data_IF_907921910214
#
_entry.id   IF_907921910214
#
_cell.length_a   1.000
_cell.length_b   1.000
_cell.length_c   1.000
_cell.angle_alpha   90.00
_cell.angle_beta   90.00
_cell.angle_gamma   90.00
#
_symmetry.space_group_name_H-M   'P 1'
#
loop_
_entity.id
_entity.type
_entity.pdbx_description
1 polymer ?
#
# COMPACT_ATOMS: atom_id res chain seq x y z
N UNK A 1 10.07 -16.31 14.20
CA UNK A 1 11.50 -15.09 14.15
C UNK A 1 12.06 -15.84 13.25
N UNK A 2 12.10 -15.49 11.95
CA UNK A 2 12.93 -15.94 11.39
C UNK A 2 14.21 -15.20 10.51
N UNK A 3 14.39 -14.03 11.34
CA UNK A 3 15.54 -12.88 10.92
C UNK A 3 16.11 -12.66 12.58
N UNK A 4 17.37 -13.15 12.82
CA UNK A 4 17.75 -13.35 14.31
C UNK A 4 18.46 -11.79 14.67
N UNK A 5 17.26 -10.83 14.51
CA UNK A 5 17.42 -9.28 14.70
C UNK A 5 16.25 -8.86 15.18
N UNK A 6 16.49 -7.85 15.91
CA UNK A 6 14.97 -7.11 16.64
C UNK A 6 14.73 -5.89 16.08
N UNK A 7 13.84 -5.80 14.95
CA UNK A 7 13.41 -4.67 14.23
C UNK A 7 13.14 -3.57 14.85
N UNK A 8 13.90 -2.20 14.74
CA UNK A 8 13.88 -1.06 15.29
C UNK A 8 12.56 -0.40 15.26
N UNK A 9 11.86 0.64 16.57
CA UNK A 9 11.11 0.71 16.68
C UNK A 9 10.32 1.86 15.36
N UNK A 10 9.16 1.48 14.72
CA UNK A 10 8.64 2.68 13.72
C UNK A 10 8.22 3.57 14.27
N UNK A 11 8.59 4.97 13.82
CA UNK A 11 7.74 6.13 14.20
C UNK A 11 7.46 6.61 13.28
N UNK A 12 5.74 6.97 13.57
CA UNK A 12 5.08 7.20 12.74
C UNK A 12 4.88 9.47 13.02
N UNK A 13 4.72 9.96 12.05
CA UNK A 13 4.80 11.25 12.04
C UNK A 13 3.94 11.66 10.96
N UNK A 14 2.98 12.98 11.50
CA UNK A 14 2.34 13.32 10.15
C UNK A 14 3.24 14.27 9.70
N UNK A 15 3.31 14.57 8.36
CA UNK A 15 3.54 15.08 7.16
C UNK A 15 2.61 15.97 6.60
N UNK A 16 2.69 17.19 6.46
CA UNK A 16 0.81 17.93 5.86
C UNK A 16 1.54 18.33 4.89
N UNK A 17 2.74 18.10 3.88
CA UNK A 17 3.54 18.47 2.95
C UNK A 17 3.01 16.88 1.38
N UNK A 18 2.41 16.44 2.38
CA UNK A 18 2.12 14.74 1.39
C UNK A 18 0.12 14.79 1.36
N UNK A 19 -0.18 14.68 0.01
CA UNK A 19 -1.54 14.15 0.27
C UNK A 19 -2.20 13.36 1.24
N UNK A 20 -3.62 13.73 1.41
CA UNK A 20 -4.02 13.26 2.79
C UNK A 20 -4.23 11.51 2.78
N UNK A 21 -4.11 11.33 1.60
CA UNK A 21 -4.30 9.44 1.74
C UNK A 21 -2.37 9.14 1.25
N UNK A 22 -1.55 10.07 1.19
CA UNK A 22 -0.25 9.31 0.62
C UNK A 22 0.51 8.86 2.15
N UNK A 23 1.41 7.87 2.18
CA UNK A 23 2.03 7.28 3.08
C UNK A 23 3.68 7.39 2.64
N UNK A 24 4.39 7.69 3.24
CA UNK A 24 6.15 7.47 2.74
C UNK A 24 6.87 7.02 4.03
N UNK A 25 7.28 5.90 3.79
CA UNK A 25 8.47 5.15 4.63
C UNK A 25 10.02 5.65 4.12
N UNK A 26 10.78 6.03 5.29
CA UNK A 26 11.20 6.69 5.51
C UNK A 26 12.86 5.76 6.46
N UNK A 27 13.89 4.89 5.58
CA UNK A 27 14.92 4.55 6.31
C UNK A 27 16.57 5.55 6.31
N UNK A 28 16.40 5.46 7.52
CA UNK A 28 17.70 6.22 7.95
C UNK A 28 17.91 7.87 7.34
N UNK A 29 16.23 8.36 7.17
CA UNK A 29 15.74 9.59 6.78
C UNK A 29 15.52 9.83 5.58
N UNK A 30 16.42 8.61 4.80
CA UNK A 30 16.10 8.92 3.58
C UNK A 30 14.52 7.99 2.82
N UNK A 31 13.67 8.43 2.10
CA UNK A 31 12.44 7.80 1.74
C UNK A 31 12.78 6.62 0.91
N UNK A 32 12.42 5.58 0.77
CA UNK A 32 12.41 4.40 0.68
C UNK A 32 11.33 3.87 -0.01
N UNK A 33 10.43 4.56 0.03
CA UNK A 33 8.80 3.80 -0.57
C UNK A 33 7.46 5.02 -0.55
N UNK A 34 6.96 4.72 -1.25
CA UNK A 34 5.65 6.09 -1.32
C UNK A 34 4.50 4.95 -1.59
N UNK A 35 3.55 5.68 -1.07
CA UNK A 35 1.75 5.08 -1.46
C UNK A 35 1.18 5.60 -1.60
N UNK A 36 -0.31 5.32 -1.94
CA UNK A 36 -1.79 5.75 -1.53
C UNK A 36 -2.01 4.78 -1.05
N UNK A 37 -2.92 5.25 0.55
CA UNK A 37 -4.19 4.31 0.86
C UNK A 37 -5.14 4.77 0.98
N UNK A 38 -6.45 3.78 1.21
CA UNK A 38 -7.20 4.44 1.16
C UNK A 38 -8.15 3.32 2.38
N UNK A 39 -8.56 3.77 3.74
CA UNK A 39 -8.55 3.44 4.71
C UNK A 39 -10.00 2.41 4.49
N UNK A 40 -10.78 3.19 3.61
CA UNK A 40 -12.60 2.56 3.61
C UNK A 40 -12.14 1.61 2.34
N UNK A 41 -11.05 1.25 1.49
CA UNK A 41 -11.34 0.51 0.41
C UNK A 41 -9.96 -1.06 0.66
N UNK A 42 -10.65 -2.05 -0.20
CA UNK A 42 -9.83 -3.07 -0.06
C UNK A 42 -8.81 -3.18 -1.09
N UNK A 43 -7.40 -3.62 -1.08
CA UNK A 43 -7.05 -3.39 -2.22
C UNK A 43 -6.88 -4.72 -3.04
N UNK A 44 -7.59 -5.08 -4.08
CA UNK A 44 -7.66 -6.22 -4.90
C UNK A 44 -6.51 -6.72 -6.27
N UNK A 45 -5.59 -7.48 -5.52
CA UNK A 45 -4.21 -7.77 -6.34
C UNK A 45 -4.60 -8.82 -7.37
N UNK A 46 -3.91 -8.50 -8.00
CA UNK A 46 -4.17 -9.67 -9.41
C UNK A 46 -2.68 -10.34 -9.50
N UNK A 47 -3.02 -11.75 -9.27
CA UNK A 47 -2.08 -12.53 -9.01
C UNK A 47 -2.14 -13.45 -10.92
N UNK A 48 -2.83 -12.76 -11.53
CA UNK A 48 -2.84 -13.45 -12.86
C UNK A 48 -4.18 -14.21 -13.40
N UNK A 49 -4.60 -14.70 -12.59
CA UNK A 49 -6.14 -15.19 -12.56
C UNK A 49 -7.51 -14.24 -12.05
N UNK A 50 -7.73 -13.29 -12.74
CA UNK A 50 -8.62 -12.43 -12.65
C UNK A 50 -10.00 -12.42 -13.49
N UNK A 51 -11.23 -13.09 -13.15
CA UNK A 51 -12.17 -13.15 -14.10
C UNK A 51 -12.59 -11.59 -14.22
N UNK A 52 -12.65 -11.01 -15.61
CA UNK A 52 -13.79 -9.75 -15.74
C UNK A 52 -12.80 -8.50 -15.39
N UNK A 53 -12.96 -7.29 -15.41
CA UNK A 53 -12.80 -5.79 -14.86
C UNK A 53 -13.33 -5.92 -13.56
N UNK A 54 -12.67 -5.45 -12.40
CA UNK A 54 -13.55 -5.29 -11.29
C UNK A 54 -13.84 -3.11 -11.34
N UNK A 55 -14.61 -3.18 -10.44
CA UNK A 55 -15.05 -1.85 -10.53
C UNK A 55 -14.33 -1.20 -9.50
N UNK A 56 -13.44 0.25 -9.82
CA UNK A 56 -13.05 0.86 -8.39
C UNK A 56 -11.31 1.66 -9.55
N UNK A 57 -10.90 1.80 -7.94
CA UNK A 57 -9.63 2.41 -8.64
C UNK A 57 -8.00 1.69 -8.98
N UNK A 58 -7.88 1.84 -10.07
CA UNK A 58 -6.90 1.28 -10.95
C UNK A 58 -5.05 1.51 -9.94
N UNK A 59 -4.81 1.14 -9.72
CA UNK A 59 -3.35 1.48 -9.00
C UNK A 59 -2.69 -0.54 -8.91
N UNK A 60 -1.13 0.35 -8.38
CA UNK A 60 -0.06 -0.93 -8.27
C UNK A 60 -0.18 -1.44 -6.62
N UNK A 61 0.17 -2.39 -6.54
CA UNK A 61 0.42 -3.28 -5.53
C UNK A 61 1.60 -2.29 -4.85
N UNK A 62 2.38 -2.03 -3.92
CA UNK A 62 3.69 -1.66 -3.82
C UNK A 62 4.28 -2.69 -3.03
N UNK A 63 4.26 -3.77 -2.92
CA UNK A 63 5.61 -4.54 -2.37
C UNK A 63 5.75 -5.42 -3.69
N UNK A 64 5.19 -5.84 -5.26
CA UNK A 64 5.59 -6.68 -6.23
C UNK A 64 5.23 -5.68 -7.00
N UNK A 65 4.57 -4.71 -7.68
CA UNK A 65 4.25 -3.61 -8.39
C UNK A 65 3.33 -4.29 -9.00
N UNK A 66 2.64 -5.10 -8.78
CA UNK A 66 1.46 -5.76 -9.37
C UNK A 66 0.38 -4.97 -9.82
N UNK A 67 -0.44 -5.12 -10.93
CA UNK A 67 -1.66 -4.56 -11.28
C UNK A 67 -2.74 -5.15 -10.26
N UNK A 68 -3.28 -3.71 -9.65
CA UNK A 68 -4.45 -3.87 -8.43
C UNK A 68 -5.43 -3.42 -8.62
N UNK A 69 -6.80 -3.10 -8.20
CA UNK A 69 -8.18 -2.17 -7.92
C UNK A 69 -7.95 -2.20 -6.38
N UNK A 70 -8.62 -0.76 -5.96
CA UNK A 70 -9.14 0.01 -4.65
C UNK A 70 -10.28 -0.33 -4.96
N UNK A 71 -10.93 -1.89 -4.55
CA UNK A 71 -12.61 -1.67 -4.53
C UNK A 71 -13.30 -1.58 -2.82
N UNK A 72 -14.86 -1.34 -3.18
CA UNK A 72 -15.53 -1.34 -2.00
C UNK A 72 -15.31 -2.68 -1.25
N UNK A 73 -15.56 -2.85 0.09
CA UNK A 73 -15.82 -3.80 0.89
C UNK A 73 -16.85 -5.29 0.24
N UNK A 74 -17.52 -4.11 -0.05
CA UNK A 74 -19.37 -4.87 -0.49
C UNK A 74 -18.81 -5.65 -2.26
N UNK A 75 -17.64 -5.35 -2.83
CA UNK A 75 -17.27 -5.63 -3.61
C UNK A 75 -16.35 -7.08 -4.27
N UNK A 76 -16.16 -7.80 -2.99
CA UNK A 76 -14.97 -8.74 -2.52
C UNK A 76 -15.01 -9.78 -3.54
#
# INVERSE_FOLDING_TARGET
QELGFLLPAVHIRDNLDLQPNVYRINLSGVPIGESTVYPDKELAINAGRVFGPLQGVATQDPAFGMEAVWIEPGNR
#
